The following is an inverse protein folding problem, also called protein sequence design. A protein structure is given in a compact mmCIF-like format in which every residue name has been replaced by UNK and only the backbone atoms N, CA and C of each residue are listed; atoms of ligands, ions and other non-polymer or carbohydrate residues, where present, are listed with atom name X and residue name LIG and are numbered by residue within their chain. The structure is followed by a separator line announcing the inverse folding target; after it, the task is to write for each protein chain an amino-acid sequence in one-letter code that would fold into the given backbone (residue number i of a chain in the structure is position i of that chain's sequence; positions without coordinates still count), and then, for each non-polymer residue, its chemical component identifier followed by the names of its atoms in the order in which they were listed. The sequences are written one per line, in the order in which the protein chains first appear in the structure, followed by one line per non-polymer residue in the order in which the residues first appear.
data_IF_200187187341
#
_entry.id   IF_200187187341
#
_cell.length_a   1.000
_cell.length_b   1.000
_cell.length_c   1.000
_cell.angle_alpha   90.00
_cell.angle_beta   90.00
_cell.angle_gamma   90.00
#
_symmetry.space_group_name_H-M   'P 1'
#
loop_
_entity.id
_entity.type
_entity.pdbx_description
1 polymer ?
#
# COMPACT_ATOMS: atom_id res chain seq x y z
N UNK A 1 7.52 17.95 25.75
CA UNK A 1 7.84 17.94 24.42
C UNK A 1 6.23 17.47 23.81
N UNK A 2 5.45 16.76 24.37
CA UNK A 2 4.10 16.00 23.97
C UNK A 2 3.49 17.44 23.36
N UNK A 3 2.82 18.43 24.04
CA UNK A 3 2.16 19.86 23.79
C UNK A 3 2.45 19.93 22.33
N UNK A 4 2.90 20.09 21.76
CA UNK A 4 3.31 21.01 20.46
C UNK A 4 3.22 20.10 19.32
N UNK A 5 3.85 18.99 19.75
CA UNK A 5 3.71 17.80 18.57
C UNK A 5 1.81 17.89 18.14
N UNK A 6 1.26 17.41 19.32
CA UNK A 6 -0.43 17.11 19.66
C UNK A 6 -1.00 18.04 19.03
N UNK A 7 -0.87 19.66 19.04
CA UNK A 7 -1.16 20.66 18.41
C UNK A 7 -1.06 21.03 16.59
N UNK A 8 0.36 20.10 16.33
CA UNK A 8 0.13 20.41 15.10
C UNK A 8 -0.32 18.97 14.18
N UNK A 9 0.11 17.94 15.06
CA UNK A 9 -1.16 17.09 14.13
C UNK A 9 -2.34 17.36 14.18
N UNK A 10 -3.16 17.57 15.61
CA UNK A 10 -4.71 18.21 15.35
C UNK A 10 -4.47 19.28 14.01
N UNK A 11 -4.10 20.33 13.82
CA UNK A 11 -3.91 22.02 13.14
C UNK A 11 -3.50 20.52 11.50
N UNK A 12 -2.68 19.81 11.12
CA UNK A 12 -2.66 19.15 9.62
C UNK A 12 -3.85 18.50 9.55
N UNK A 13 -4.45 17.42 10.22
CA UNK A 13 -5.39 16.96 10.49
C UNK A 13 -6.74 17.81 9.66
N UNK A 14 -6.94 18.93 10.48
CA UNK A 14 -7.93 20.22 10.04
C UNK A 14 -7.69 20.51 8.91
N UNK A 15 -6.44 20.94 8.53
CA UNK A 15 -5.82 21.41 7.02
C UNK A 15 -6.26 20.37 5.98
N UNK A 16 -6.08 18.68 6.03
CA UNK A 16 -6.45 17.49 5.12
C UNK A 16 -8.36 17.83 4.95
N UNK A 17 -8.44 17.78 5.93
CA UNK A 17 -9.96 17.63 5.72
C UNK A 17 -10.43 19.25 5.32
N UNK A 18 -10.11 20.34 5.36
CA UNK A 18 -10.47 21.14 4.48
C UNK A 18 -10.40 21.96 3.02
N UNK A 19 -9.02 20.71 2.48
CA UNK A 19 -8.72 20.62 1.63
C UNK A 19 -8.84 19.40 1.20
N UNK A 20 -10.06 18.41 1.25
CA UNK A 20 -10.03 17.30 0.81
C UNK A 20 -10.15 16.98 -0.65
N UNK A 21 -10.40 17.98 -1.38
CA UNK A 21 -10.50 18.62 -3.05
C UNK A 21 -9.74 18.22 -3.25
N UNK A 22 -8.57 19.22 -2.91
CA UNK A 22 -6.87 19.47 -3.61
C UNK A 22 -5.91 18.85 -3.33
N UNK A 23 -5.63 17.74 -4.16
CA UNK A 23 -4.36 16.89 -4.14
C UNK A 23 -3.27 17.68 -3.74
N UNK A 24 -2.94 18.90 -4.36
CA UNK A 24 -1.64 19.21 -4.01
C UNK A 24 -1.46 19.79 -2.98
N UNK A 25 -2.51 20.72 -2.33
CA UNK A 25 -2.22 20.70 -0.51
C UNK A 25 -2.67 19.49 -0.01
N UNK A 26 -3.34 18.38 -0.52
CA UNK A 26 -3.14 17.61 0.39
C UNK A 26 -1.66 17.11 0.38
N UNK A 27 -1.32 16.92 -0.81
CA UNK A 27 0.25 16.10 -0.85
C UNK A 27 0.97 17.11 0.10
N UNK A 28 1.70 18.38 0.02
CA UNK A 28 1.81 19.29 1.06
C UNK A 28 1.37 18.49 2.68
N UNK A 29 0.58 18.40 2.90
CA UNK A 29 0.16 18.39 4.56
C UNK A 29 0.26 17.02 4.56
N UNK A 30 0.25 16.00 3.89
CA UNK A 30 0.76 14.20 4.46
C UNK A 30 2.40 14.95 4.42
N UNK A 31 3.42 14.99 3.36
CA UNK A 31 4.63 15.44 3.85
C UNK A 31 4.38 16.02 5.03
N UNK A 32 3.91 17.15 5.53
CA UNK A 32 4.10 17.40 6.94
C UNK A 32 3.75 16.26 7.81
N UNK A 33 2.78 15.45 7.78
CA UNK A 33 2.46 14.89 8.88
C UNK A 33 3.84 13.51 8.75
N UNK A 34 4.09 13.05 7.66
CA UNK A 34 5.14 12.31 7.48
C UNK A 34 6.48 12.80 8.38
N UNK A 35 6.78 13.87 7.75
CA UNK A 35 7.61 14.89 8.50
C UNK A 35 7.55 14.29 10.51
N UNK A 36 6.76 14.76 10.70
CA UNK A 36 6.66 14.86 12.52
C UNK A 36 6.66 13.03 12.60
N UNK A 37 5.87 11.90 11.99
CA UNK A 37 6.01 10.62 12.23
C UNK A 37 7.15 9.80 13.07
N UNK A 38 8.63 10.64 13.30
CA UNK A 38 9.90 10.19 14.00
C UNK A 38 9.76 10.74 15.19
N UNK A 39 9.11 11.78 15.26
CA UNK A 39 9.34 12.23 16.59
C UNK A 39 7.45 12.07 17.64
N UNK A 40 6.98 11.43 16.63
CA UNK A 40 5.76 11.16 17.10
C UNK A 40 6.19 9.47 18.04
N UNK A 41 6.39 8.78 17.54
CA UNK A 41 6.94 7.57 17.28
C UNK A 41 7.88 7.64 18.55
N UNK A 42 8.73 8.96 18.91
CA UNK A 42 10.17 8.15 19.92
C UNK A 42 9.24 9.17 20.90
N UNK A 43 7.97 9.94 21.02
CA UNK A 43 7.39 10.62 21.79
C UNK A 43 6.54 9.36 22.46
N UNK A 44 5.55 8.99 21.77
CA UNK A 44 4.91 7.62 21.70
C UNK A 44 5.87 6.43 22.56
N UNK A 45 6.74 6.04 22.52
CA UNK A 45 7.13 4.98 23.48
C UNK A 45 7.19 4.89 24.85
N UNK A 46 7.35 6.49 25.45
CA UNK A 46 7.44 7.11 26.45
C UNK A 46 6.49 7.16 27.36
N UNK A 47 5.13 7.30 26.58
CA UNK A 47 3.89 7.70 26.99
C UNK A 47 3.19 5.89 27.43
N UNK A 48 2.15 6.46 28.15
CA UNK A 48 1.45 5.06 29.36
C UNK A 48 0.35 4.90 27.87
N UNK A 49 0.31 3.50 27.44
CA UNK A 49 -0.38 3.57 26.53
C UNK A 49 -1.81 3.42 26.94
N UNK A 50 -2.98 3.83 25.83
CA UNK A 50 -4.25 3.51 26.15
C UNK A 50 -4.83 2.16 26.32
N UNK A 51 -5.88 2.21 26.84
CA UNK A 51 -6.41 0.37 27.54
C UNK A 51 -6.82 -0.42 25.77
N UNK A 52 -7.27 0.93 25.36
CA UNK A 52 -7.40 -0.42 23.97
C UNK A 52 -6.16 -0.69 23.14
N UNK A 53 -5.14 0.39 23.39
CA UNK A 53 -3.77 -0.14 22.72
C UNK A 53 -3.54 -1.47 23.87
N UNK A 54 -3.41 -1.23 24.58
CA UNK A 54 -2.98 -3.14 25.62
C UNK A 54 -3.88 -3.78 25.66
N UNK A 55 -5.29 -3.88 25.56
CA UNK A 55 -5.67 -5.19 25.12
C UNK A 55 -5.83 -5.31 23.73
N UNK A 56 -5.49 -4.65 23.06
CA UNK A 56 -5.05 -5.30 21.43
C UNK A 56 -3.73 -6.03 21.47
N UNK A 57 -2.97 -5.49 21.96
CA UNK A 57 -1.78 -5.93 22.11
C UNK A 57 -1.69 -7.30 22.72
N UNK A 58 -2.23 -7.87 23.94
CA UNK A 58 -2.16 -8.91 24.39
C UNK A 58 -3.17 -9.83 23.32
N UNK A 59 -4.66 -9.01 22.76
CA UNK A 59 -5.16 -10.37 21.92
C UNK A 59 -4.54 -10.66 20.76
N UNK A 60 -3.70 -9.79 20.25
CA UNK A 60 -3.24 -10.07 18.85
C UNK A 60 -1.73 -10.09 18.70
N UNK A 61 -0.95 -10.41 19.97
CA UNK A 61 0.28 -10.26 20.01
C UNK A 61 1.63 -9.49 19.34
N UNK A 62 0.90 -7.90 19.42
CA UNK A 62 1.59 -7.05 18.61
C UNK A 62 2.68 -6.28 19.84
N UNK A 63 3.32 -5.40 19.39
CA UNK A 63 4.33 -4.51 19.78
C UNK A 63 4.79 -3.10 19.68
N UNK A 64 3.73 -2.40 19.35
CA UNK A 64 3.68 -1.21 18.19
C UNK A 64 3.40 -0.06 19.23
N UNK A 65 3.14 1.33 19.35
CA UNK A 65 2.61 2.54 20.17
C UNK A 65 2.17 3.39 19.33
N UNK A 66 1.47 4.21 20.27
CA UNK A 66 0.56 5.28 19.81
C UNK A 66 0.55 5.99 20.86
N UNK A 67 0.21 7.77 20.32
CA UNK A 67 -0.17 8.85 21.95
C UNK A 67 -1.49 8.10 22.17
N UNK A 68 -1.89 8.05 23.11
CA UNK A 68 -3.15 8.14 23.70
C UNK A 68 -4.30 8.96 23.30
N UNK A 69 -3.81 10.60 23.23
CA UNK A 69 -4.04 11.84 23.06
C UNK A 69 -4.51 12.16 21.43
N UNK A 70 -3.58 11.28 20.64
CA UNK A 70 -3.82 11.57 19.10
C UNK A 70 -3.11 10.12 18.17
N UNK A 71 -3.92 8.99 18.35
CA UNK A 71 -3.65 7.83 17.82
C UNK A 71 -3.50 8.28 16.25
N UNK A 72 -2.09 7.98 15.51
CA UNK A 72 -2.17 8.43 13.97
C UNK A 72 -3.51 8.28 12.81
N UNK A 73 -3.57 6.73 13.60
CA UNK A 73 -5.00 6.07 12.77
C UNK A 73 -5.87 6.93 12.04
N UNK A 74 -5.66 7.94 13.10
CA UNK A 74 -7.08 9.23 13.00
C UNK A 74 -6.84 9.90 11.62
N UNK A 75 -5.91 9.46 11.04
CA UNK A 75 -5.57 10.22 9.10
C UNK A 75 -5.54 8.79 8.61
N UNK A 76 -6.27 7.74 8.85
CA UNK A 76 -6.41 6.77 7.91
C UNK A 76 -7.61 7.29 7.05
N UNK A 77 -9.06 7.44 7.48
CA UNK A 77 -10.00 7.74 6.66
C UNK A 77 -9.90 9.14 5.77
N UNK A 78 -8.99 9.64 6.32
CA UNK A 78 -8.83 11.15 5.29
C UNK A 78 -7.85 10.48 3.84
N UNK A 79 -6.62 9.89 4.37
CA UNK A 79 -6.14 8.97 3.88
C UNK A 79 -6.44 7.60 2.26
N UNK A 80 -7.64 7.22 2.87
CA UNK A 80 -8.01 6.43 1.81
C UNK A 80 -9.31 7.33 0.48
N UNK A 81 -10.19 8.41 1.64
CA UNK A 81 -10.49 9.33 0.56
C UNK A 81 -9.78 10.04 -0.58
N UNK A 82 -8.53 10.22 -0.16
CA UNK A 82 -7.47 10.96 -1.14
C UNK A 82 -6.85 9.94 -2.06
N UNK A 83 -6.75 9.00 -1.58
CA UNK A 83 -6.26 7.51 -2.55
C UNK A 83 -7.35 7.41 -3.41
N UNK A 84 -8.85 7.14 -2.91
CA UNK A 84 -9.58 7.00 -4.07
C UNK A 84 -10.18 7.72 -4.66
N UNK A 85 -9.68 9.02 -3.98
CA UNK A 85 -10.31 10.53 -5.09
C UNK A 85 -9.17 10.71 -6.42
N UNK A 86 -8.04 10.68 -6.13
CA UNK A 86 -7.02 10.98 -6.40
C UNK A 86 -5.69 9.82 -6.71
N UNK A 87 -5.97 8.64 -7.28
CA UNK A 87 -5.29 7.66 -7.45
C UNK A 87 -3.65 7.42 -8.47
N UNK A 88 -4.23 8.77 -9.33
CA UNK A 88 -3.38 9.64 -10.36
C UNK A 88 -2.35 10.15 -9.75
N UNK A 89 -2.78 11.04 -8.20
CA UNK A 89 -1.59 12.33 -8.00
C UNK A 89 -0.59 11.29 -7.70
N UNK A 90 0.35 11.21 -7.95
CA UNK A 90 1.66 10.50 -7.83
C UNK A 90 2.22 11.10 -6.32
N UNK A 91 2.61 12.32 -6.13
CA UNK A 91 2.93 12.63 -5.08
C UNK A 91 1.92 12.37 -3.57
N UNK A 92 1.25 12.38 -3.83
CA UNK A 92 -0.03 12.28 -2.69
C UNK A 92 -0.11 10.34 -2.41
N UNK A 93 -0.10 9.87 -3.80
CA UNK A 93 -0.25 8.26 -3.36
C UNK A 93 1.00 7.67 -2.45
N UNK A 94 2.05 8.24 -2.83
CA UNK A 94 3.67 8.31 -1.98
C UNK A 94 3.71 8.60 -1.08
N UNK A 95 3.28 9.33 -0.52
CA UNK A 95 3.34 9.99 0.88
C UNK A 95 2.15 8.87 1.32
N UNK A 96 0.66 9.20 1.13
CA UNK A 96 0.12 8.13 1.94
C UNK A 96 0.49 7.10 1.79
N UNK A 97 1.05 6.21 1.06
CA UNK A 97 1.79 4.67 0.74
C UNK A 97 2.90 4.56 2.08
N UNK A 98 3.51 5.69 1.96
CA UNK A 98 5.07 5.59 3.15
C UNK A 98 4.45 5.49 4.31
N UNK A 99 3.60 6.57 4.46
CA UNK A 99 2.39 6.90 5.90
C UNK A 99 2.05 5.29 6.18
N UNK A 100 1.30 5.17 5.09
CA UNK A 100 0.95 3.64 5.40
C UNK A 100 1.74 2.66 6.33
N UNK A 101 3.07 2.23 5.24
CA UNK A 101 3.83 1.82 5.55
C UNK A 101 4.50 1.42 7.35
N UNK A 102 4.44 2.90 7.95
CA UNK A 102 4.69 3.25 9.23
C UNK A 102 3.23 2.83 10.38
N UNK A 103 2.15 3.21 9.51
CA UNK A 103 1.34 2.74 10.54
C UNK A 103 0.73 1.26 10.70
N UNK A 104 0.73 0.96 9.62
CA UNK A 104 0.70 -1.10 9.85
C UNK A 104 1.69 -1.58 10.20
N UNK A 105 3.46 -1.60 10.64
CA UNK A 105 4.31 -1.98 10.70
C UNK A 105 4.24 -2.55 12.21
N UNK A 106 3.07 -2.50 12.60
CA UNK A 106 2.50 -3.78 14.11
C UNK A 106 0.98 -3.50 14.75
N UNK A 107 0.54 -2.40 13.79
CA UNK A 107 -0.54 -2.15 15.07
C UNK A 107 -1.89 -2.24 14.46
N UNK A 108 -2.43 -3.97 15.14
CA UNK A 108 -3.46 -4.58 14.72
C UNK A 108 -4.56 -3.24 14.60
N UNK A 109 -5.07 -2.64 15.16
CA UNK A 109 -6.09 -1.27 15.70
C UNK A 109 -6.07 -0.93 13.64
N UNK A 110 -4.99 -0.23 13.41
CA UNK A 110 -4.35 0.65 12.82
C UNK A 110 -4.93 0.05 10.85
N UNK A 111 -4.38 -1.33 11.25
CA UNK A 111 -4.80 -2.09 10.15
C UNK A 111 -6.18 -2.51 9.72
N UNK A 112 -6.47 -3.17 10.99
CA UNK A 112 -8.63 -3.35 10.76
C UNK A 112 -9.10 -2.02 10.42
N UNK A 113 -8.66 -1.03 10.96
CA UNK A 113 -9.20 0.24 10.58
C UNK A 113 -9.30 0.53 9.12
N UNK A 114 -7.42 0.87 8.55
CA UNK A 114 -7.54 0.61 7.18
C UNK A 114 -7.98 0.15 6.23
N UNK A 115 -8.26 -0.74 6.70
CA UNK A 115 -9.47 -2.32 5.68
C UNK A 115 -10.50 -1.57 5.98
N UNK A 116 -11.41 -1.46 6.99
CA UNK A 116 -12.84 -0.55 6.85
C UNK A 116 -12.72 0.74 6.39
N UNK A 117 -11.84 1.45 6.66
CA UNK A 117 -12.00 2.66 5.68
C UNK A 117 -11.55 2.93 4.18
N UNK A 118 -11.12 1.50 3.50
CA UNK A 118 -10.85 1.74 2.16
C UNK A 118 -9.53 2.16 2.01
N UNK A 119 -8.38 1.98 2.90
CA UNK A 119 -7.23 1.86 2.23
C UNK A 119 -6.72 0.99 0.80
N UNK A 120 -6.87 -0.14 1.13
CA UNK A 120 -6.94 -1.01 -0.42
C UNK A 120 -7.52 -0.77 -1.28
N UNK A 121 -8.59 -0.39 -1.07
CA UNK A 121 -9.64 0.23 -2.75
C UNK A 121 -8.82 1.57 -3.68
N UNK A 122 -8.03 2.47 -2.59
CA UNK A 122 -7.27 3.27 -2.63
C UNK A 122 -5.86 2.76 -3.19
N UNK A 123 -5.39 2.25 -2.83
CA UNK A 123 -3.80 1.81 -3.38
C UNK A 123 -4.02 0.80 -4.57
N UNK A 124 -5.23 -0.05 -4.53
CA UNK A 124 -5.21 -0.81 -5.57
C UNK A 124 -5.73 0.11 -6.41
N UNK A 125 -6.61 0.78 -6.54
CA UNK A 125 -6.40 2.22 -7.49
C UNK A 125 -5.18 2.86 -8.15
N UNK A 126 -4.50 2.90 -7.49
CA UNK A 126 -3.44 4.21 -7.88
C UNK A 126 -2.00 3.13 -8.32
N UNK A 127 -2.18 1.37 -8.05
CA UNK A 127 -1.28 0.63 -8.53
C UNK A 127 -2.14 0.53 -10.19
N UNK A 128 -3.24 0.57 -10.15
CA UNK A 128 -4.00 0.81 -11.37
C UNK A 128 -3.16 1.68 -12.12
N UNK A 129 -3.64 2.56 -11.82
CA UNK A 129 -3.37 3.90 -12.22
C UNK A 129 -1.39 3.74 -12.67
N UNK A 130 -0.86 3.47 -12.28
CA UNK A 130 0.99 3.19 -12.64
C UNK A 130 1.15 2.25 -13.20
N UNK A 131 -0.06 0.67 -13.80
CA UNK A 131 0.18 -0.40 -14.40
C UNK A 131 -0.42 0.20 -15.79
N UNK A 132 -1.12 1.33 -16.08
CA UNK A 132 -1.50 2.25 -17.21
C UNK A 132 -0.60 3.13 -17.71
N UNK A 133 1.13 3.49 -17.18
CA UNK A 133 2.01 4.06 -17.23
C UNK A 133 2.63 3.64 -18.76
N UNK A 134 2.85 4.42 -19.69
CA UNK A 134 3.13 3.59 -20.87
C UNK A 134 4.61 4.93 -21.39
N UNK A 135 5.62 4.93 -21.54
CA UNK A 135 6.12 3.75 -21.06
C UNK A 135 6.61 3.54 -19.63
N UNK A 136 6.95 2.47 -19.25
CA UNK A 136 6.91 2.00 -17.74
C UNK A 136 8.05 2.66 -17.39
N UNK A 137 8.29 3.41 -16.35
CA UNK A 137 9.78 3.92 -16.03
C UNK A 137 10.10 3.29 -14.63
N UNK A 138 11.56 3.96 -14.64
CA UNK A 138 12.00 3.63 -13.36
C UNK A 138 11.42 3.90 -12.04
N UNK A 139 10.81 5.47 -12.46
CA UNK A 139 10.09 5.95 -11.03
C UNK A 139 8.56 5.74 -10.84
N UNK A 140 7.94 4.82 -12.29
CA UNK A 140 6.71 4.13 -12.03
C UNK A 140 6.96 2.39 -11.13
N UNK A 141 7.85 2.20 -11.35
CA UNK A 141 9.02 1.17 -10.60
C UNK A 141 9.08 1.22 -8.89
N UNK A 142 9.00 2.40 -8.66
CA UNK A 142 9.33 2.86 -7.68
C UNK A 142 8.30 3.19 -6.63
N UNK A 143 7.05 3.87 -7.65
CA UNK A 143 5.71 3.97 -7.21
C UNK A 143 4.95 2.28 -6.78
N UNK A 144 5.25 1.59 -7.43
CA UNK A 144 4.86 0.49 -7.72
C UNK A 144 5.20 -0.75 -6.44
N UNK A 145 6.90 -0.18 -5.79
CA UNK A 145 6.89 -1.02 -4.30
C UNK A 145 6.49 -0.18 -4.05
N UNK A 146 6.35 1.03 -3.41
CA UNK A 146 6.04 1.28 -2.67
C UNK A 146 4.60 1.56 -2.37
N UNK A 147 3.24 1.21 -3.45
CA UNK A 147 2.13 1.42 -2.84
C UNK A 147 1.87 -0.42 -2.59
N UNK A 148 2.73 -0.97 -3.08
CA UNK A 148 2.47 -2.72 -2.99
C UNK A 148 2.76 -2.89 -1.36
N UNK A 149 4.16 -2.33 -1.06
CA UNK A 149 4.47 -2.14 -0.04
C UNK A 149 3.87 -1.74 0.80
N UNK A 150 3.09 -0.97 1.00
CA UNK A 150 1.93 -0.41 1.58
C UNK A 150 0.90 -1.63 1.92
N UNK A 151 0.20 -1.80 0.92
CA UNK A 151 -0.81 -3.01 0.59
C UNK A 151 -0.49 -4.24 1.26
N UNK A 152 1.10 -4.31 1.38
CA UNK A 152 1.57 -5.47 2.07
C UNK A 152 1.27 -5.10 3.54
N UNK A 153 1.61 -4.37 3.79
CA UNK A 153 1.63 -3.81 5.25
C UNK A 153 0.64 -3.29 5.69
N UNK A 154 -0.77 -3.44 5.16
CA UNK A 154 -2.25 -3.21 5.75
C UNK A 154 -2.64 -4.58 6.00
N UNK A 155 -2.42 -5.28 5.33
CA UNK A 155 -2.89 -6.96 5.11
C UNK A 155 -2.21 -8.07 6.06
N UNK A 156 -0.39 -7.77 6.04
CA UNK A 156 0.40 -8.67 6.77
C UNK A 156 -0.13 -8.78 8.54
N UNK A 157 -0.29 -10.26 9.01
CA UNK A 157 -0.64 -10.39 10.33
C UNK A 157 0.48 -9.62 11.25
N UNK A 158 0.06 -8.66 12.47
CA UNK A 158 1.07 -8.23 13.09
C UNK A 158 2.37 -8.61 13.77
N UNK A 159 2.28 -10.22 13.80
CA UNK A 159 3.49 -10.80 14.18
C UNK A 159 3.39 -12.31 13.72
N UNK A 160 4.64 -13.01 14.41
CA UNK A 160 4.65 -14.59 14.26
C UNK A 160 3.51 -15.15 15.35
N UNK A 161 3.59 -14.36 16.20
CA UNK A 161 2.95 -14.76 17.51
C UNK A 161 1.54 -14.42 17.54
N UNK A 162 0.61 -13.73 16.27
CA UNK A 162 -0.99 -14.05 16.01
C UNK A 162 -1.09 -14.95 15.11
N UNK A 163 -0.14 -16.27 14.73
CA UNK A 163 -0.50 -17.56 14.00
C UNK A 163 -0.88 -18.62 15.37
N UNK A 164 0.01 -18.10 16.49
CA UNK A 164 -1.00 -19.01 17.58
C UNK A 164 -1.88 -18.84 17.96
N UNK A 165 -2.15 -17.28 18.23
CA UNK A 165 -4.08 -17.39 18.55
C UNK A 165 -5.02 -18.18 18.26
N UNK A 166 -6.02 -18.06 19.18
CA UNK A 166 -7.19 -18.88 19.06
C UNK A 166 -7.06 -18.14 17.28
N UNK A 167 -8.72 -19.54 16.87
CA UNK A 167 -9.16 -19.29 15.35
C UNK A 167 -10.00 -18.11 15.35
N UNK A 168 -10.89 -17.89 16.68
CA UNK A 168 -11.86 -17.17 16.99
C UNK A 168 -11.60 -15.60 16.55
N UNK A 169 -10.23 -15.18 17.27
CA UNK A 169 -9.09 -14.16 17.30
C UNK A 169 -8.83 -13.84 15.70
N UNK A 170 -8.24 -14.69 15.16
CA UNK A 170 -7.83 -14.61 13.76
C UNK A 170 -8.35 -14.47 12.89
N UNK A 171 -10.45 -15.23 12.50
CA UNK A 171 -11.22 -14.91 12.12
C UNK A 171 -11.63 -13.17 12.26
N UNK A 172 -12.24 -12.73 13.30
CA UNK A 172 -11.90 -11.26 13.97
C UNK A 172 -11.11 -10.39 13.08
N UNK A 173 -9.94 -10.91 12.41
CA UNK A 173 -9.61 -9.88 11.70
C UNK A 173 -9.26 -10.21 10.11
N UNK A 174 -9.21 -11.66 10.02
CA UNK A 174 -9.49 -12.14 8.42
C UNK A 174 -11.10 -11.76 7.66
N UNK A 175 -11.64 -11.97 8.88
CA UNK A 175 -13.62 -11.21 8.36
C UNK A 175 -13.21 -9.87 7.89
N UNK A 176 -12.73 -8.87 8.21
CA UNK A 176 -12.55 -7.74 8.51
C UNK A 176 -11.24 -7.52 6.45
N UNK A 177 -10.62 -8.41 6.74
CA UNK A 177 -9.59 -8.54 5.49
C UNK A 177 -10.18 -8.67 4.24
N UNK A 178 -11.53 -9.77 4.57
CA UNK A 178 -12.05 -10.29 3.28
C UNK A 178 -12.96 -9.42 2.94
N UNK A 179 -13.58 -9.21 3.35
CA UNK A 179 -14.50 -7.39 3.24
C UNK A 179 -14.09 -6.75 2.46
N UNK A 180 -12.80 -6.24 2.73
CA UNK A 180 -11.68 -5.08 2.18
C UNK A 180 -11.43 -5.34 0.68
N UNK A 181 -10.57 -7.06 1.37
CA UNK A 181 -10.37 -7.68 -0.34
C UNK A 181 -11.47 -7.61 -1.51
N UNK A 182 -12.93 -8.02 -1.02
CA UNK A 182 -13.99 -8.06 -1.81
C UNK A 182 -14.47 -6.68 -2.53
N UNK A 183 -14.27 -5.90 -2.00
CA UNK A 183 -14.82 -4.43 -2.16
C UNK A 183 -13.57 -3.83 -2.88
N UNK A 184 -12.43 -4.36 -3.17
CA UNK A 184 -11.56 -3.90 -4.50
C UNK A 184 -12.25 -4.13 -5.52
N UNK A 185 -12.52 -3.01 -5.96
CA UNK A 185 -12.99 -2.37 -7.47
C UNK A 185 -11.74 -1.64 -8.64
N UNK A 186 -11.35 -2.38 -9.46
CA UNK A 186 -10.30 -1.58 -10.21
C UNK A 186 -10.97 -2.07 -11.73
N UNK A 187 -12.21 -2.63 -11.73
CA UNK A 187 -12.28 -3.16 -13.07
C UNK A 187 -12.11 -2.23 -14.40
N UNK A 188 -12.17 -0.88 -14.21
CA UNK A 188 -11.99 0.16 -15.43
C UNK A 188 -10.73 0.33 -15.59
N UNK A 189 -9.46 0.20 -14.85
CA UNK A 189 -8.32 0.12 -15.26
C UNK A 189 -7.61 -1.78 -16.01
N UNK A 190 -8.44 -2.40 -15.26
CA UNK A 190 -8.42 -4.02 -15.64
C UNK A 190 -9.03 -4.20 -17.45
N UNK A 191 -9.89 -3.71 -17.64
CA UNK A 191 -10.61 -3.52 -18.60
C UNK A 191 -9.73 -2.41 -19.82
N UNK A 192 -9.48 -1.66 -19.30
CA UNK A 192 -8.11 -0.87 -20.46
C UNK A 192 -6.91 -2.06 -20.63
N UNK A 193 -6.41 -2.35 -19.76
CA UNK A 193 -5.38 -3.60 -19.17
C UNK A 193 -5.77 -4.33 -20.72
N UNK A 194 -6.30 -5.28 -20.41
CA UNK A 194 -7.04 -6.51 -21.33
C UNK A 194 -6.80 -5.93 -22.37
N UNK A 195 -7.49 -4.67 -22.97
CA UNK A 195 -7.11 -4.58 -24.50
C UNK A 195 -5.97 -3.70 -25.06
N UNK A 196 -5.19 -3.78 -24.11
CA UNK A 196 -4.04 -3.61 -24.55
C UNK A 196 -3.05 -4.71 -24.33
N UNK A 197 -3.20 -5.55 -23.92
CA UNK A 197 -2.43 -6.89 -23.61
C UNK A 197 -3.20 -7.84 -24.25
N UNK A 198 -4.24 -7.74 -25.16
CA UNK A 198 -5.02 -9.15 -25.89
C UNK A 198 -5.36 -10.17 -24.73
N UNK A 199 -5.22 -10.01 -23.24
CA UNK A 199 -5.99 -10.59 -22.44
C UNK A 199 -7.57 -10.94 -22.88
N UNK A 200 -7.77 -12.71 -22.66
CA UNK A 200 -8.98 -13.04 -22.45
C UNK A 200 -10.19 -12.26 -21.40
N UNK A 201 -10.96 -11.70 -21.55
CA UNK A 201 -12.14 -11.23 -20.74
C UNK A 201 -12.08 -12.03 -19.39
N UNK A 202 -11.78 -12.13 -17.99
CA UNK A 202 -12.58 -12.93 -17.05
C UNK A 202 -13.60 -12.83 -16.61
N UNK A 203 -14.95 -11.78 -17.47
CA UNK A 203 -15.91 -11.93 -17.19
C UNK A 203 -16.65 -13.23 -17.24
N UNK A 204 -17.53 -13.69 -16.08
CA UNK A 204 -18.09 -14.94 -15.45
C UNK A 204 -18.22 -14.82 -14.25
N UNK A 205 -19.17 -15.51 -14.17
CA UNK A 205 -19.52 -15.71 -12.75
C UNK A 205 -18.74 -16.75 -11.97
N UNK A 206 -17.85 -16.41 -10.47
CA UNK A 206 -17.67 -15.49 -10.27
C UNK A 206 -16.34 -14.16 -10.70
N UNK A 207 -16.77 -13.48 -10.94
CA UNK A 207 -15.89 -12.09 -11.53
C UNK A 207 -14.19 -12.46 -10.89
N UNK A 208 -13.41 -12.14 -11.79
CA UNK A 208 -12.21 -12.53 -11.00
C UNK A 208 -12.24 -11.53 -9.92
N UNK A 209 -11.44 -11.69 -8.73
CA UNK A 209 -10.90 -10.89 -8.00
C UNK A 209 -10.22 -10.03 -8.31
N UNK A 210 -10.14 -8.31 -8.32
CA UNK A 210 -9.66 -8.05 -9.08
C UNK A 210 -8.14 -7.09 -8.12
N UNK A 211 -7.87 -7.28 -7.24
CA UNK A 211 -6.78 -7.57 -6.52
C UNK A 211 -5.64 -8.64 -7.14
N UNK A 212 -5.95 -9.48 -6.56
CA UNK A 212 -5.52 -10.75 -7.65
C UNK A 212 -4.84 -10.91 -9.29
N UNK A 213 -5.99 -10.34 -9.59
CA UNK A 213 -5.97 -9.50 -11.35
C UNK A 213 -4.63 -8.82 -11.08
N UNK A 214 -4.78 -7.86 -10.61
CA UNK A 214 -3.62 -6.72 -10.54
C UNK A 214 -2.73 -7.23 -10.19
N UNK A 215 -2.24 -7.85 -9.10
CA UNK A 215 -0.66 -8.28 -8.32
C UNK A 215 -0.22 -9.34 -9.73
N UNK A 216 -1.12 -10.24 -10.41
CA UNK A 216 -0.54 -11.04 -11.11
C UNK A 216 -0.11 -10.14 -12.84
N UNK A 217 -0.72 -9.27 -13.14
CA UNK A 217 -0.25 -8.23 -13.61
C UNK A 217 1.15 -7.76 -13.62
N UNK A 218 1.34 -7.48 -12.54
CA UNK A 218 2.90 -7.01 -12.06
C UNK A 218 3.45 -7.58 -12.50
N UNK A 219 3.57 -8.95 -11.80
CA UNK A 219 4.42 -10.34 -11.65
C UNK A 219 4.69 -10.27 -13.02
N UNK A 220 3.58 -11.09 -13.90
CA UNK A 220 3.55 -11.28 -15.50
C UNK A 220 4.43 -10.18 -15.96
N UNK A 221 3.99 -8.59 -15.71
CA UNK A 221 4.80 -7.65 -16.93
C UNK A 221 6.09 -7.22 -16.36
N UNK A 222 6.31 -7.70 -15.17
CA UNK A 222 7.54 -7.08 -14.62
C UNK A 222 8.56 -7.85 -13.61
N UNK A 223 8.58 -9.22 -14.37
CA UNK A 223 9.41 -10.47 -13.74
C UNK A 223 11.05 -9.94 -13.02
N UNK A 224 11.47 -9.31 -13.71
CA UNK A 224 13.34 -8.99 -13.13
C UNK A 224 12.96 -7.89 -12.13
N UNK A 225 12.00 -7.24 -11.51
CA UNK A 225 12.02 -6.41 -10.63
C UNK A 225 12.72 -6.96 -9.37
N UNK A 226 13.39 -6.12 -8.70
CA UNK A 226 14.00 -6.87 -7.57
C UNK A 226 12.78 -6.33 -5.92
N UNK A 227 11.69 -6.11 -6.59
CA UNK A 227 10.99 -5.97 -5.35
C UNK A 227 9.48 -6.81 -5.63
N UNK A 228 9.61 -7.83 -6.20
CA UNK A 228 8.97 -9.18 -6.83
C UNK A 228 8.11 -9.82 -5.79
N UNK A 229 9.23 -9.73 -4.44
CA UNK A 229 8.40 -10.13 -3.11
C UNK A 229 7.56 -9.73 -2.36
N UNK A 230 7.12 -7.91 -2.75
CA UNK A 230 5.85 -7.33 -2.57
C UNK A 230 4.78 -7.95 -2.82
N UNK A 231 4.95 -7.80 -4.58
CA UNK A 231 3.79 -8.71 -5.11
C UNK A 231 3.47 -9.86 -4.60
N UNK A 232 4.60 -10.59 -4.43
CA UNK A 232 3.73 -12.18 -4.00
C UNK A 232 3.85 -12.57 -2.70
N UNK A 233 3.78 -11.40 -1.70
CA UNK A 233 3.29 -11.40 -0.29
C UNK A 233 1.90 -10.84 -0.45
N UNK A 234 1.95 -9.78 -0.82
CA UNK A 234 0.24 -9.49 -1.57
C UNK A 234 -0.36 -10.72 -1.88
N UNK A 235 0.03 -11.67 -2.76
CA UNK A 235 -0.86 -12.87 -3.26
C UNK A 235 -0.96 -13.71 -2.07
N UNK A 236 -0.25 -13.66 -1.54
CA UNK A 236 -0.25 -14.61 -0.14
C UNK A 236 -1.09 -14.39 0.54
N UNK A 237 -0.82 -12.96 0.85
CA UNK A 237 -1.87 -12.41 1.80
C UNK A 237 -3.41 -12.43 1.89
N UNK A 238 -3.33 -12.20 0.60
CA UNK A 238 -5.13 -12.18 -0.21
C UNK A 238 -5.07 -13.60 0.31
N UNK A 239 -5.07 -14.67 -0.01
CA UNK A 239 -5.02 -16.02 0.04
C UNK A 239 -5.00 -16.52 1.62
N UNK A 240 -4.41 -16.15 2.25
CA UNK A 240 -4.71 -16.16 4.01
C UNK A 240 -6.30 -16.10 4.15
N UNK A 241 -6.47 -14.67 3.94
CA UNK A 241 -7.97 -14.59 4.64
C UNK A 241 -8.93 -15.38 4.06
N UNK A 242 -8.38 -16.35 3.02
CA UNK A 242 -9.61 -17.29 2.38
C UNK A 242 -9.04 -18.53 2.70
N UNK A 243 -8.21 -18.82 3.96
CA UNK A 243 -7.88 -20.35 4.36
C UNK A 243 -6.37 -20.63 3.43
N UNK A 244 -6.03 -19.85 3.28
CA UNK A 244 -4.39 -20.33 2.00
C UNK A 244 -5.67 -20.78 1.16
N UNK A 245 -6.18 -20.09 0.24
CA UNK A 245 -6.77 -20.49 -1.22
C UNK A 245 -7.17 -18.90 -1.92
N UNK A 246 -6.81 -19.00 -2.82
CA UNK A 246 -7.36 -17.58 -3.67
C UNK A 246 -8.85 -17.82 -4.26
N UNK A 247 -9.32 -17.05 -3.69
CA UNK A 247 -10.92 -16.77 -3.95
C UNK A 247 -11.30 -16.63 -5.49
N UNK A 248 -12.01 -17.34 -5.87
CA UNK A 248 -13.34 -17.12 -7.41
C UNK A 248 -11.70 -18.00 -8.40
N UNK A 249 -10.51 -18.42 -7.74
CA UNK A 249 -9.54 -18.85 -9.16
C UNK A 249 -10.29 -20.56 -9.49
N UNK A 250 -10.72 -21.49 -8.32
CA UNK A 250 -11.46 -22.85 -8.59
C UNK A 250 -12.49 -22.52 -9.39
N UNK A 251 -13.56 -21.59 -9.52
CA UNK A 251 -14.77 -21.44 -10.45
C UNK A 251 -14.62 -20.64 -11.67
N UNK A 252 -13.60 -20.00 -11.91
CA UNK A 252 -13.37 -19.91 -13.64
C UNK A 252 -12.08 -19.84 -14.16
N UNK A 253 -12.44 -20.58 -14.92
CA UNK A 253 -11.15 -21.63 -15.71
C UNK A 253 -10.03 -20.49 -16.82
N UNK A 254 -10.73 -19.57 -17.04
CA UNK A 254 -9.74 -18.52 -17.82
C UNK A 254 -9.18 -17.85 -16.83
N UNK A 255 -9.14 -17.73 -15.71
CA UNK A 255 -8.66 -16.96 -14.46
C UNK A 255 -7.51 -17.71 -13.84
N UNK A 256 -7.88 -19.32 -13.53
CA UNK A 256 -7.10 -19.98 -12.70
C UNK A 256 -6.01 -20.44 -14.29
N UNK A 257 -6.40 -20.64 -15.26
CA UNK A 257 -5.33 -20.64 -16.41
C UNK A 257 -4.20 -19.42 -16.61
N UNK A 258 -4.75 -18.19 -15.76
CA UNK A 258 -3.50 -17.37 -16.00
C UNK A 258 -2.66 -17.04 -14.94
N UNK A 259 -3.43 -17.38 -13.75
CA UNK A 259 -3.03 -17.60 -12.03
C UNK A 259 -1.74 -18.57 -12.70
N UNK A 260 -2.12 -19.69 -13.09
CA UNK A 260 -1.22 -20.59 -13.32
C UNK A 260 0.00 -20.18 -14.30
N UNK A 261 -0.51 -19.45 -15.76
CA UNK A 261 0.97 -19.63 -16.65
C UNK A 261 1.71 -18.18 -16.04
N UNK A 262 0.90 -17.54 -15.41
CA UNK A 262 1.76 -16.34 -14.85
C UNK A 262 2.95 -16.46 -13.67
N UNK A 263 2.31 -17.82 -12.61
CA UNK A 263 3.61 -18.43 -11.77
C UNK A 263 4.34 -19.02 -11.88
N UNK A 264 3.90 -19.92 -13.33
CA UNK A 264 5.25 -20.61 -14.11
C UNK A 264 6.13 -20.05 -14.65
N UNK A 265 5.53 -19.07 -14.74
CA UNK A 265 6.64 -18.50 -16.07
C UNK A 265 7.42 -17.33 -14.89
N UNK A 266 7.00 -17.13 -13.90
CA UNK A 266 7.59 -16.40 -13.08
C UNK A 266 8.74 -17.17 -12.37
N UNK A 267 8.64 -18.39 -12.32
CA UNK A 267 9.22 -19.61 -11.65
C UNK A 267 10.47 -19.66 -12.34
N UNK A 268 9.84 -19.47 -13.65
CA UNK A 268 11.71 -19.82 -14.88
C UNK A 268 11.76 -18.39 -15.32
N UNK A 269 12.64 -17.78 -14.31
CA UNK A 269 12.90 -16.40 -15.18
C UNK A 269 14.00 -16.48 -16.56
N UNK A 270 13.60 -15.67 -17.32
CA UNK A 270 13.97 -15.56 -18.75
C UNK A 270 16.08 -15.65 -18.47
N UNK A 271 16.48 -15.09 -17.27
CA UNK A 271 17.93 -15.26 -16.62
C UNK A 271 18.04 -15.82 -15.29
N UNK A 272 18.21 -17.14 -14.86
CA UNK A 272 18.29 -17.33 -13.50
C UNK A 272 18.87 -16.29 -12.19
N UNK A 273 19.83 -15.76 -12.77
CA UNK A 273 20.34 -14.81 -11.60
C UNK A 273 19.73 -13.84 -11.08
N UNK A 274 18.24 -13.62 -11.52
CA UNK A 274 17.54 -12.63 -11.48
C UNK A 274 16.52 -12.71 -10.05
N UNK A 275 16.51 -14.08 -9.25
CA UNK A 275 15.49 -14.59 -8.51
C UNK A 275 16.68 -14.42 -7.30
N UNK A 276 15.98 -13.82 -5.65
CA UNK A 276 16.73 -14.04 -5.24
C UNK A 276 16.11 -15.57 -4.04
N UNK A 277 16.83 -16.11 -3.42
CA UNK A 277 15.99 -17.59 -2.73
C UNK A 277 14.94 -17.11 -2.26
N UNK A 278 14.35 -16.17 -1.25
CA UNK A 278 13.22 -15.82 -0.74
C UNK A 278 12.10 -15.71 -2.30
N UNK A 279 12.22 -15.02 -3.04
CA UNK A 279 11.25 -14.72 -3.83
C UNK A 279 10.90 -16.31 -4.47
N UNK A 280 12.08 -17.14 -5.07
CA UNK A 280 11.99 -18.52 -5.43
C UNK A 280 10.66 -19.64 -4.37
N UNK A 281 11.19 -19.14 -3.29
CA UNK A 281 10.34 -19.59 -2.26
C UNK A 281 8.97 -19.36 -1.79
N UNK A 282 8.78 -18.07 -2.03
CA UNK A 282 7.57 -16.97 -2.85
C UNK A 282 6.32 -17.43 -3.26
N UNK A 283 7.30 -17.82 -4.71
CA UNK A 283 6.68 -18.11 -5.97
C UNK A 283 6.06 -19.95 -5.59
N UNK A 284 6.63 -20.38 -5.19
CA UNK A 284 6.84 -21.73 -4.87
C UNK A 284 5.40 -22.17 -3.94
N UNK A 285 5.70 -21.03 -2.72
CA UNK A 285 4.57 -20.86 -2.08
C UNK A 285 3.14 -20.55 -2.84
N UNK A 286 3.06 -19.32 -3.76
CA UNK A 286 1.53 -18.84 -4.70
C UNK A 286 1.25 -20.41 -5.29
N UNK A 287 2.19 -21.09 -5.96
CA UNK A 287 2.06 -22.22 -6.67
C UNK A 287 1.30 -23.73 -6.06
N UNK A 288 1.57 -23.55 -4.34
CA UNK A 288 0.81 -24.67 -3.53
C UNK A 288 -0.25 -23.73 -3.02
N UNK A 289 -0.55 -22.64 -2.80
CA UNK A 289 -1.58 -21.87 -3.07
C UNK A 289 -2.62 -22.04 -3.91
N UNK A 290 -2.18 -21.69 -5.33
CA UNK A 290 -3.22 -22.63 -6.15
C UNK A 290 -3.35 -23.87 -6.27
N UNK A 291 -2.30 -24.62 -6.48
CA UNK A 291 -3.06 -26.06 -6.27
C UNK A 291 -3.58 -26.37 -4.67
N UNK A 292 -3.61 -25.85 -3.55
CA UNK A 292 -4.32 -26.14 -2.45
C UNK A 292 -6.10 -25.29 -3.05
N UNK A 293 -6.28 -24.31 -3.95
CA UNK A 293 -7.17 -23.70 -4.08
C UNK A 293 -7.83 -24.36 -5.03
N UNK A 294 -7.02 -25.77 -5.83
CA UNK A 294 -8.16 -26.73 -6.92
C UNK A 294 -8.13 -27.77 -6.38
N UNK A 295 -7.75 -28.43 -5.33
CA UNK A 295 -7.49 -29.49 -4.76
C UNK A 295 -7.52 -29.59 -2.95
N UNK A 296 -8.38 -28.41 -1.88
CA UNK A 296 -7.96 -28.51 -0.33
C UNK A 296 -7.16 -29.17 0.10
N UNK A 297 -8.08 -30.79 -0.17
CA UNK A 297 -7.81 -32.40 0.37
C UNK A 297 -6.45 -33.32 0.49
N UNK A 298 -6.24 -32.05 -1.00
CA UNK A 298 -4.19 -32.56 -1.21
C UNK A 298 -3.63 -31.99 -0.28
N UNK A 299 -3.81 -30.53 -0.11
CA UNK A 299 -2.53 -29.90 0.49
C UNK A 299 -3.05 -29.41 1.40
N UNK A 300 -3.27 -29.89 2.76
CA UNK A 300 -3.74 -29.13 4.14
C UNK A 300 -3.10 -28.01 4.39
N UNK A 301 -4.03 -27.17 5.35
CA UNK A 301 -3.15 -25.71 5.76
C UNK A 301 -3.85 -26.51 7.49
N UNK A 302 -2.12 -25.53 7.76
CA UNK A 302 -2.46 -25.68 9.49
C UNK A 302 -2.92 -23.94 9.79
N UNK A 303 -3.53 -23.72 10.42
CA UNK A 303 -3.64 -22.17 10.63
C UNK A 303 -3.00 -21.34 11.57
N UNK A 304 -2.05 -22.48 12.22
CA UNK A 304 -0.85 -21.90 13.41
C UNK A 304 0.30 -21.74 12.77
N UNK A 305 0.47 -21.60 11.28
CA UNK A 305 1.61 -21.38 10.71
C UNK A 305 1.40 -20.62 9.35
N UNK A 306 1.98 -19.76 9.13
CA UNK A 306 1.95 -18.71 7.77
C UNK A 306 2.06 -18.96 6.70
N UNK A 307 2.55 -20.30 6.74
CA UNK A 307 2.86 -20.70 4.93
C UNK A 307 2.57 -22.01 5.56
N UNK A 308 2.20 -22.54 3.80
CA UNK A 308 2.41 -24.03 3.01
C UNK A 308 3.79 -24.27 2.88
N UNK A 309 4.56 -23.62 2.66
CA UNK A 309 5.38 -23.65 2.06
C UNK A 309 6.72 -24.40 3.89
N UNK A 310 7.12 -25.16 4.31
CA UNK A 310 8.23 -25.33 5.40
C UNK A 310 8.97 -24.17 5.61
N UNK A 311 9.95 -23.51 4.62
CA UNK A 311 10.93 -23.40 4.46
C UNK A 311 10.74 -21.56 4.63
N UNK A 312 9.99 -21.42 3.99
CA UNK A 312 9.12 -19.93 4.82
C UNK A 312 8.50 -19.85 6.40
N UNK A 313 7.98 -21.13 6.85
CA UNK A 313 7.96 -21.32 7.91
C UNK A 313 9.26 -20.94 8.80
N UNK A 314 10.40 -21.25 8.59
CA UNK A 314 11.55 -21.37 9.45
C UNK A 314 11.77 -19.84 9.33
N UNK A 315 11.84 -19.19 7.80
CA UNK A 315 12.33 -17.80 8.31
C UNK A 315 11.71 -16.89 8.62
N UNK A 316 10.66 -17.16 8.89
CA UNK A 316 9.46 -16.87 9.67
C UNK A 316 9.82 -16.52 11.38
N UNK A 317 9.66 -18.11 11.67
CA UNK A 317 10.26 -17.81 12.91
C UNK A 317 11.54 -17.57 13.26
N UNK A 318 12.62 -17.86 12.38
CA UNK A 318 13.81 -17.29 12.99
C UNK A 318 14.15 -15.78 12.76
N UNK A 319 13.23 -14.49 12.13
CA UNK A 319 12.97 -13.29 12.06
C UNK A 319 12.38 -13.33 13.40
N UNK A 320 11.47 -13.69 13.74
CA UNK A 320 10.48 -13.32 14.92
C UNK A 320 10.95 -13.24 16.45
N UNK A 321 12.25 -14.23 16.57
CA UNK A 321 12.65 -14.83 17.81
C UNK A 321 13.63 -13.39 18.26
N UNK A 322 13.90 -12.77 17.28
CA UNK A 322 15.41 -12.21 17.69
C UNK A 322 14.63 -10.83 17.90
N UNK A 323 13.05 -10.01 17.39
CA UNK A 323 12.83 -8.75 18.12
C UNK A 323 11.91 -9.58 18.82
N UNK A 324 11.68 -10.32 19.38
CA UNK A 324 10.80 -10.83 20.64
C UNK A 324 11.93 -10.20 22.46
N UNK A 325 13.28 -10.21 21.79
CA UNK A 325 14.23 -9.93 22.95
C UNK A 325 14.69 -8.17 23.35
N UNK A 326 14.42 -7.53 21.74
CA UNK A 326 14.70 -6.09 21.88
C UNK A 326 13.79 -5.25 22.17
N UNK A 327 14.67 -4.28 23.87
CA UNK A 327 13.53 -3.23 23.67
C UNK A 327 12.87 -2.58 22.99
N UNK A 328 11.29 -2.40 23.29
CA UNK A 328 10.93 -1.64 22.54
C UNK A 328 10.83 -0.12 21.87
N UNK A 329 11.90 0.79 22.50
CA UNK A 329 12.87 1.52 22.52
C UNK A 329 13.66 1.88 21.29
N UNK A 330 14.46 0.43 21.59
CA UNK A 330 15.62 0.52 20.82
C UNK A 330 15.14 -0.04 19.21
N UNK A 331 14.29 -0.58 19.42
CA UNK A 331 13.26 -1.37 17.60
C UNK A 331 12.89 -0.03 17.37
N UNK A 332 12.23 1.32 17.86
CA UNK A 332 11.82 2.13 17.42
C UNK A 332 12.84 3.08 17.34
N UNK A 333 13.96 3.22 17.83
CA UNK A 333 15.05 3.92 17.67
C UNK A 333 15.83 3.56 16.04
N UNK A 334 16.32 1.79 16.14
CA UNK A 334 16.47 1.81 14.66
C UNK A 334 15.93 2.18 13.71
N UNK A 335 14.47 1.55 13.88
CA UNK A 335 13.61 2.01 12.66
C UNK A 335 13.75 3.07 12.09
N UNK A 336 13.71 4.37 13.34
CA UNK A 336 13.02 5.79 13.09
C UNK A 336 14.88 5.90 11.86
N UNK A 337 15.83 5.95 12.75
CA UNK A 337 17.21 6.12 12.08
C UNK A 337 17.52 5.22 10.24
N UNK A 338 16.73 3.76 10.43
CA UNK A 338 16.85 3.60 8.89
C UNK A 338 15.99 4.21 7.93
N UNK A 339 14.52 4.49 8.51
CA UNK A 339 13.55 5.47 8.28
C UNK A 339 14.03 6.83 7.80
N UNK A 340 14.66 7.36 8.40
CA UNK A 340 14.75 9.23 8.01
C UNK A 340 15.42 9.05 7.11
N UNK A 341 16.54 8.44 6.29
CA UNK A 341 16.90 8.93 4.94
C UNK A 341 16.13 8.82 3.52
N UNK A 342 15.18 7.18 3.92
CA UNK A 342 14.03 6.64 3.16
C UNK A 342 13.30 7.80 3.23
N UNK A 343 12.54 8.15 4.21
CA UNK A 343 11.70 9.22 4.26
C UNK A 343 12.03 10.54 3.77
N UNK A 344 13.44 11.03 3.91
CA UNK A 344 13.97 12.24 2.95
C UNK A 344 13.74 12.04 1.58
N UNK A 345 14.46 10.77 0.94
CA UNK A 345 14.13 11.02 -0.36
C UNK A 345 13.08 10.92 -0.84
N UNK A 346 11.93 9.88 -0.01
CA UNK A 346 10.30 9.89 -0.34
C UNK A 346 9.77 11.22 -0.73
N UNK A 347 9.99 11.91 0.76
CA UNK A 347 9.60 13.28 0.57
C UNK A 347 9.77 14.17 -0.38
N UNK A 348 11.18 14.02 -0.83
CA UNK A 348 11.95 14.83 -2.05
C UNK A 348 11.10 14.45 -3.08
N UNK A 349 11.14 12.99 -3.26
CA UNK A 349 10.60 12.72 -4.68
C UNK A 349 8.87 13.22 -5.33
N UNK A 350 8.36 13.14 -3.36
CA UNK A 350 6.98 13.67 -3.63
C UNK A 350 6.40 15.09 -3.94
N UNK A 351 7.85 15.98 -3.58
CA UNK A 351 7.69 17.46 -4.07
C UNK A 351 7.72 17.85 -4.87
N UNK A 352 8.76 16.90 -6.20
CA UNK A 352 9.09 16.89 -7.17
C UNK A 352 7.58 16.70 -8.09
N UNK A 353 6.45 15.75 -7.35
CA UNK A 353 5.30 15.91 -8.31
C UNK A 353 4.57 16.78 -7.70
N UNK A 354 5.00 18.07 -6.75
CA UNK A 354 4.07 19.11 -6.26
C UNK A 354 4.20 20.16 -7.09
N UNK A 355 5.03 20.01 -7.96
CA UNK A 355 4.98 21.18 -9.41
C UNK A 355 4.82 20.76 -10.47
N UNK A 356 3.69 19.94 -10.55
CA UNK A 356 3.27 19.20 -11.85
C UNK A 356 2.29 20.06 -12.71
N UNK A 357 2.26 19.94 -13.79
CA UNK A 357 0.90 21.25 -14.71
C UNK A 357 -0.05 20.05 -14.52
N UNK A 358 -1.40 20.88 -14.12
CA UNK A 358 -2.10 19.97 -14.17
C UNK A 358 -3.01 19.78 -15.14
N UNK A 359 -2.98 20.41 -16.59
CA UNK A 359 -3.48 19.81 -17.88
C UNK A 359 -2.43 19.10 -18.48
N UNK A 360 -1.16 19.38 -18.56
CA UNK A 360 0.19 18.55 -19.68
C UNK A 360 0.28 17.25 -18.75
N UNK A 361 0.43 17.16 -17.64
CA UNK A 361 1.37 16.20 -16.24
C UNK A 361 2.83 16.44 -16.58
N UNK A 362 3.34 17.21 -17.02
CA UNK A 362 4.71 17.86 -17.13
C UNK A 362 5.36 18.26 -16.00
N UNK A 363 6.45 17.48 -15.48
CA UNK A 363 7.12 18.28 -14.18
C UNK A 363 7.63 19.58 -14.26
N UNK A 364 7.52 20.55 -13.11
CA UNK A 364 8.96 21.95 -13.31
C UNK A 364 10.28 21.22 -14.03
N UNK A 365 10.72 20.42 -13.13
CA UNK A 365 12.00 19.69 -13.36
C UNK A 365 12.19 19.45 -14.85
N UNK A 366 11.29 19.09 -15.63
CA UNK A 366 11.53 18.78 -17.20
C UNK A 366 11.56 19.88 -17.74
N UNK A 367 11.22 21.46 -17.80
CA UNK A 367 11.09 22.43 -18.09
C UNK A 367 12.46 22.69 -18.71
N UNK A 368 13.06 23.19 -20.02
CA UNK A 368 14.12 23.82 -20.46
C UNK A 368 14.92 24.86 -19.34
N UNK A 369 16.13 24.78 -19.44
CA UNK A 369 16.92 25.47 -18.68
C UNK A 369 16.83 27.34 -19.40
N UNK A 370 16.12 27.82 -18.21
CA UNK A 370 15.62 29.61 -18.57
C UNK A 370 14.61 29.59 -18.51
N UNK A 371 13.44 28.53 -19.08
CA UNK A 371 12.24 28.80 -18.73
C UNK A 371 11.71 29.27 -17.56
N UNK A 372 10.40 30.16 -17.51
CA UNK A 372 10.00 30.43 -16.22
C UNK A 372 9.11 29.47 -15.25
N UNK A 373 9.25 29.66 -13.91
CA UNK A 373 8.47 28.58 -13.02
C UNK A 373 6.97 28.43 -13.41
N UNK A 374 6.64 27.29 -13.34
CA UNK A 374 4.99 27.11 -13.45
C UNK A 374 4.35 28.22 -12.60
N UNK A 375 3.54 28.57 -13.25
CA UNK A 375 2.62 29.25 -12.56
C UNK A 375 1.56 28.93 -11.79
N UNK A 376 1.07 29.26 -10.66
CA UNK A 376 -0.13 29.16 -9.84
C UNK A 376 -1.35 29.75 -10.21
N UNK A 377 -2.41 28.45 -10.31
CA UNK A 377 -3.90 29.59 -9.61
C UNK A 377 -3.81 30.85 -9.28
N UNK A 378 -4.16 31.87 -9.68
CA UNK A 378 -4.02 33.47 -9.06
C UNK A 378 -5.27 33.17 -7.97
N UNK A 379 -6.03 32.12 -8.01
CA UNK A 379 -7.29 32.22 -6.86
C UNK A 379 -7.11 30.84 -6.03
N UNK A 380 -6.84 29.98 -5.95
CA UNK A 380 -6.38 29.13 -5.44
C UNK A 380 -5.03 28.67 -4.68
N UNK A 381 -4.06 29.46 -5.42
CA UNK A 381 -2.75 29.01 -5.23
C UNK A 381 -2.04 27.56 -5.43
N UNK A 382 -2.87 26.55 -5.31
CA UNK A 382 -2.55 25.12 -5.18
C UNK A 382 -2.29 24.31 -6.63
N UNK A 383 -2.78 24.83 -7.39
CA UNK A 383 -3.14 24.14 -8.95
C UNK A 383 -1.60 24.56 -9.91
N UNK A 384 -0.63 24.12 -10.66
CA UNK A 384 0.47 24.79 -11.20
C UNK A 384 0.13 24.62 -12.36
N UNK A 385 0.60 25.46 -13.22
CA UNK A 385 0.66 25.40 -14.78
C UNK A 385 1.80 26.00 -15.39
N UNK A 386 1.90 25.14 -16.68
CA UNK A 386 3.33 25.74 -17.17
C UNK A 386 3.24 26.59 -18.32
N UNK A 387 1.85 27.05 -18.28
CA UNK A 387 1.61 28.45 -19.21
C UNK A 387 0.12 28.76 -18.68
N UNK A 388 -0.75 30.15 -19.05
CA UNK A 388 -1.66 30.11 -19.76
C UNK A 388 -2.76 29.57 -20.49
N UNK A 389 -2.06 28.59 -21.52
CA UNK A 389 -2.92 28.04 -22.41
C UNK A 389 -3.26 26.56 -21.92
N UNK A 390 -2.65 25.75 -20.63
CA UNK A 390 -2.82 24.71 -19.87
C UNK A 390 -4.02 25.45 -19.02
N UNK A 391 -3.94 26.64 -18.69
CA UNK A 391 -4.59 26.51 -17.35
C UNK A 391 -6.35 26.82 -18.25
N UNK A 392 -5.87 27.97 -19.20
CA UNK A 392 -7.44 27.74 -19.48
C UNK A 392 -7.87 26.48 -20.02
N UNK A 393 -7.63 25.62 -20.53
CA UNK A 393 -7.43 24.29 -20.94
C UNK A 393 -7.93 23.39 -19.79
N UNK A 394 -7.24 23.47 -18.94
CA UNK A 394 -7.83 22.99 -17.78
C UNK A 394 -9.02 23.75 -16.78
N UNK A 395 -9.12 24.91 -16.94
CA UNK A 395 -10.06 25.32 -16.23
C UNK A 395 -11.51 24.88 -16.03
N UNK A 396 -12.30 24.28 -17.06
CA UNK A 396 -13.40 24.02 -16.82
C UNK A 396 -13.95 22.65 -15.69
N UNK A 397 -12.67 22.18 -15.69
CA UNK A 397 -12.74 20.83 -14.67
C UNK A 397 -12.32 21.62 -13.23
N UNK A 398 -11.43 22.38 -13.23
CA UNK A 398 -10.49 22.92 -12.41
C UNK A 398 -11.91 24.13 -11.48
N UNK A 399 -12.35 24.61 -12.31
CA UNK A 399 -13.46 25.94 -11.34
C UNK A 399 -14.22 24.90 -10.58
N UNK A 400 -14.54 23.91 -10.59
CA UNK A 400 -15.56 23.27 -9.68
C UNK A 400 -14.95 23.38 -8.24
N UNK A 401 -12.91 23.05 -8.44
CA UNK A 401 -12.57 22.79 -7.14
C UNK A 401 -11.81 23.71 -6.87
N UNK A 402 -11.73 24.94 -7.48
CA UNK A 402 -11.11 26.16 -7.11
C UNK A 402 -11.36 27.05 -6.21
N UNK A 403 -10.97 26.92 -4.86
CA UNK A 403 -11.24 27.70 -3.96
C UNK A 403 -10.15 28.38 -3.09
N UNK A 404 -10.15 29.44 -2.88
CA UNK A 404 -9.22 30.97 -2.10
C UNK A 404 -8.51 30.04 -1.09
N UNK A 405 -7.28 30.37 -1.08
CA UNK A 405 -6.75 29.65 0.23
C UNK A 405 -7.21 30.33 1.59
#
# INVERSE_FOLDING_TARGET
MAPGLLRELERLRAKIERNAHNPAALTRAFISVSELVPSYFTTSVGETQSREVLESRTRHSWRWVELPQFPLRRFLPLAARALCRFPEERGLVLMIADLCTDLFKQNMIAKMEGMRCGILQGLCSAAGQVALSEPFSQDDMLFAERIFGAIRKVVEPASIGFYSQPVDVKEEFYSVERSAWGEVNVGDTLRVLAAREGWESFDGPPAANHAILLTLHYIKKHPAMTNMDHYLEVLRNIAEAFGNMFPTVAENAAFSSFVKDTLETARRPAQPQHLTRIQMDLIDEALLIYKRTLNPSEFPWNHSKPALLPALNRLYVQGAGLLNLVPLSLLVGAENLGRQEHRATVCETARKYESTCAKCSRLQSERPRGDPPFRRCARCQSVFYCGANCQRLHWREHRQVCVAP
#
